data_IF_436864158145
#
_entry.id   IF_436864158145
#
_cell.length_a   1.000
_cell.length_b   1.000
_cell.length_c   1.000
_cell.angle_alpha   90.00
_cell.angle_beta   90.00
_cell.angle_gamma   90.00
#
_symmetry.space_group_name_H-M   'P 1'
#
loop_
_entity.id
_entity.type
_entity.pdbx_description
1 polymer ?
#
# COMPACT_ATOMS: atom_id res chain seq x y z
N UNK A 1 40.94 15.43 36.07
CA UNK A 1 38.89 14.94 36.46
C UNK A 1 38.83 16.58 35.43
N UNK A 2 38.28 16.91 34.70
CA UNK A 2 37.54 16.04 33.32
C UNK A 2 37.14 17.25 32.76
N UNK A 3 37.22 17.37 31.08
CA UNK A 3 36.80 17.45 29.77
C UNK A 3 36.30 19.13 30.00
N UNK A 4 36.71 19.69 29.02
CA UNK A 4 35.00 19.93 28.05
C UNK A 4 35.64 21.71 26.99
N UNK A 5 36.26 21.60 26.24
CA UNK A 5 35.56 22.59 24.84
C UNK A 5 35.17 23.48 24.24
N UNK A 6 36.04 24.59 23.57
CA UNK A 6 35.26 24.86 22.63
C UNK A 6 36.73 26.25 21.91
N UNK A 7 36.49 25.75 20.49
CA UNK A 7 37.05 26.62 19.20
C UNK A 7 36.40 26.88 18.18
N UNK A 8 36.07 27.97 17.76
CA UNK A 8 36.42 28.74 16.64
C UNK A 8 35.96 30.15 16.56
N UNK A 9 36.83 31.05 16.55
CA UNK A 9 37.14 31.64 15.23
C UNK A 9 36.17 32.40 14.60
N UNK A 10 35.73 33.94 14.48
CA UNK A 10 35.54 35.19 13.88
C UNK A 10 36.17 35.15 12.12
N UNK A 11 35.39 35.78 11.63
CA UNK A 11 34.96 37.38 10.64
C UNK A 11 34.70 37.07 9.37
N UNK A 12 33.78 38.56 8.99
CA UNK A 12 33.63 38.41 8.09
C UNK A 12 34.13 39.10 7.16
N UNK A 13 34.17 39.00 5.35
CA UNK A 13 34.30 39.75 4.53
C UNK A 13 32.70 40.14 3.75
N UNK A 14 33.16 41.39 3.40
CA UNK A 14 31.76 42.05 2.42
C UNK A 14 31.93 41.75 1.12
N UNK A 15 30.74 41.48 0.31
CA UNK A 15 30.07 41.89 -1.23
C UNK A 15 30.60 42.21 -2.01
N UNK A 16 30.99 41.71 -3.03
CA UNK A 16 31.34 41.72 -4.05
C UNK A 16 29.92 41.08 -5.41
N UNK A 17 29.80 42.52 -6.19
CA UNK A 17 28.48 41.88 -7.18
C UNK A 17 28.87 41.46 -8.65
N UNK A 18 28.11 40.49 -9.18
CA UNK A 18 27.54 40.48 -10.13
C UNK A 18 26.49 39.68 -10.20
N UNK A 19 25.76 40.12 -12.05
CA UNK A 19 24.53 39.84 -11.83
C UNK A 19 24.51 38.02 -12.40
N UNK A 20 23.14 37.48 -12.55
CA UNK A 20 22.85 36.59 -13.31
C UNK A 20 23.01 35.10 -12.75
N UNK A 21 21.79 34.33 -12.35
CA UNK A 21 21.09 32.90 -12.20
C UNK A 21 20.07 33.17 -11.21
N UNK A 22 18.94 33.07 -11.40
CA UNK A 22 17.99 32.53 -10.62
C UNK A 22 17.77 31.26 -10.88
N UNK A 23 17.70 30.67 -8.91
CA UNK A 23 16.82 29.37 -9.00
C UNK A 23 17.80 28.57 -8.98
N UNK A 24 18.20 27.51 -8.65
CA UNK A 24 18.21 25.87 -8.71
C UNK A 24 16.90 25.27 -8.36
N UNK A 25 15.79 25.56 -9.46
CA UNK A 25 14.40 24.60 -9.46
C UNK A 25 14.78 23.37 -10.01
N UNK A 26 15.69 22.19 -8.95
CA UNK A 26 15.83 20.97 -8.87
C UNK A 26 14.21 20.21 -9.07
N UNK A 27 13.67 20.29 -10.49
CA UNK A 27 12.70 20.16 -10.78
C UNK A 27 13.36 18.39 -11.43
N UNK A 28 13.74 17.78 -10.72
CA UNK A 28 12.97 16.63 -10.95
C UNK A 28 12.19 16.11 -11.63
N UNK A 29 11.72 15.87 -13.00
CA UNK A 29 10.76 15.22 -13.50
C UNK A 29 10.81 14.32 -13.27
N UNK A 30 9.63 13.33 -12.32
CA UNK A 30 8.87 12.58 -11.90
C UNK A 30 7.84 12.45 -13.06
N UNK A 31 8.05 11.40 -14.13
CA UNK A 31 7.87 10.60 -15.18
C UNK A 31 7.36 9.64 -14.50
N UNK A 32 5.69 10.35 -13.77
CA UNK A 32 5.06 9.52 -13.56
C UNK A 32 4.16 10.10 -12.40
N UNK A 33 2.41 9.33 -12.59
CA UNK A 33 1.06 10.09 -11.75
C UNK A 33 1.18 9.04 -10.89
N UNK A 34 0.95 9.97 -9.52
CA UNK A 34 0.32 9.43 -8.20
C UNK A 34 -1.10 9.33 -8.52
N UNK A 35 -1.05 7.91 -7.74
CA UNK A 35 -2.43 6.88 -8.13
C UNK A 35 -2.43 6.49 -6.33
N UNK A 36 -4.04 6.20 -6.60
CA UNK A 36 -4.31 6.00 -4.93
C UNK A 36 -5.36 5.36 -5.32
N UNK A 37 -5.56 4.13 -4.38
CA UNK A 37 -6.31 3.08 -3.73
C UNK A 37 -7.21 3.07 -2.92
N UNK A 38 -8.17 2.58 -2.07
CA UNK A 38 -8.60 1.96 -1.04
C UNK A 38 -10.14 1.03 -0.83
N UNK A 39 -9.54 0.32 -0.22
CA UNK A 39 -10.86 -0.89 0.04
C UNK A 39 -11.35 -1.31 1.22
N UNK A 40 -12.46 -1.27 1.61
CA UNK A 40 -13.31 -1.25 3.21
C UNK A 40 -14.10 -2.60 2.98
N UNK A 41 -14.41 -3.10 4.05
CA UNK A 41 -14.87 -4.69 3.72
C UNK A 41 -15.16 -5.30 4.96
N UNK A 42 -15.37 -6.52 5.12
CA UNK A 42 -15.91 -7.37 6.31
C UNK A 42 -15.87 -8.85 6.17
N UNK A 43 -14.94 -9.85 6.35
CA UNK A 43 -14.77 -11.07 6.42
C UNK A 43 -15.19 -12.13 7.31
N UNK A 44 -16.01 -13.03 6.96
CA UNK A 44 -17.01 -13.99 8.10
C UNK A 44 -16.42 -15.02 7.14
N UNK A 45 -16.35 -16.20 8.12
CA UNK A 45 -15.92 -18.01 8.33
C UNK A 45 -17.57 -18.40 8.26
N UNK A 46 -18.39 -18.95 7.85
CA UNK A 46 -19.66 -19.03 7.64
C UNK A 46 -20.21 -17.71 8.59
N UNK A 47 -20.86 -18.00 9.93
CA UNK A 47 -21.41 -16.66 10.34
C UNK A 47 -20.23 -15.85 11.58
N UNK A 48 -19.13 -16.46 11.41
CA UNK A 48 -18.05 -16.05 12.36
C UNK A 48 -17.55 -14.68 11.37
N UNK A 49 -17.12 -13.81 12.09
CA UNK A 49 -15.88 -12.81 11.83
C UNK A 49 -14.87 -13.18 11.70
N UNK A 50 -13.78 -12.97 10.83
CA UNK A 50 -12.35 -13.49 10.97
C UNK A 50 -11.76 -12.75 11.41
N UNK A 51 -11.15 -12.70 12.14
CA UNK A 51 -10.20 -11.59 12.82
C UNK A 51 -8.72 -11.83 12.36
N UNK A 52 -7.97 -10.98 12.54
CA UNK A 52 -6.37 -11.58 12.12
C UNK A 52 -5.83 -11.82 10.78
N UNK A 53 -7.13 -11.82 9.84
CA UNK A 53 -6.74 -12.02 8.54
C UNK A 53 -6.10 -10.89 7.49
N UNK A 54 -5.06 -11.25 6.62
CA UNK A 54 -4.31 -10.12 6.14
C UNK A 54 -5.00 -9.99 4.55
N UNK A 55 -4.65 -8.60 5.06
CA UNK A 55 -5.48 -8.12 3.51
C UNK A 55 -4.37 -7.49 3.09
N UNK A 56 -3.52 -8.17 1.84
CA UNK A 56 -2.25 -6.87 1.16
C UNK A 56 -3.06 -5.98 -0.38
N UNK A 57 -3.16 -5.21 -0.40
CA UNK A 57 -3.42 -4.43 -1.74
C UNK A 57 -2.00 -4.56 -2.48
N UNK A 58 -1.84 -5.02 -3.49
CA UNK A 58 -1.65 -4.96 -4.70
C UNK A 58 -1.29 -3.83 -5.82
N UNK A 59 -0.36 -3.76 -6.28
CA UNK A 59 0.27 -2.62 -8.04
C UNK A 59 -0.03 -4.75 -8.79
N UNK A 60 -0.12 -4.75 -10.14
CA UNK A 60 -0.40 -5.50 -10.10
C UNK A 60 -0.06 -5.46 -12.05
N UNK A 61 0.89 -4.77 -12.29
CA UNK A 61 0.95 -4.10 -13.67
C UNK A 61 1.68 -5.14 -14.35
N UNK A 62 1.67 -4.88 -15.64
CA UNK A 62 2.06 -5.72 -16.80
C UNK A 62 3.81 -5.97 -17.06
N UNK A 63 4.31 -4.72 -16.55
CA UNK A 63 5.81 -4.05 -17.28
C UNK A 63 6.87 -3.95 -16.30
N UNK A 64 6.01 -4.00 -14.45
CA UNK A 64 7.45 -3.36 -13.79
C UNK A 64 6.84 -4.38 -12.69
N UNK A 65 7.69 -5.12 -11.25
CA UNK A 65 7.34 -6.29 -10.48
C UNK A 65 6.52 -5.36 -9.32
N UNK A 66 4.93 -6.86 -9.39
CA UNK A 66 4.42 -6.54 -8.26
C UNK A 66 4.51 -6.07 -7.27
N UNK A 67 3.89 -5.15 -6.80
CA UNK A 67 4.42 -3.75 -5.84
C UNK A 67 3.45 -3.91 -4.98
N UNK A 68 3.89 -4.38 -3.61
CA UNK A 68 2.87 -4.25 -2.16
C UNK A 68 2.79 -2.50 -1.66
N UNK A 69 1.80 -1.96 -2.12
CA UNK A 69 1.52 -0.77 -2.03
C UNK A 69 0.98 -0.37 -0.77
N UNK A 70 -0.02 -1.66 0.43
CA UNK A 70 -0.91 -1.75 1.32
C UNK A 70 -0.60 -3.03 2.00
N UNK A 71 -0.69 -2.72 3.41
CA UNK A 71 -1.02 -4.07 4.23
C UNK A 71 -2.13 -3.63 5.42
N UNK A 72 -2.73 -4.37 5.95
CA UNK A 72 -4.24 -4.46 7.09
C UNK A 72 -4.38 -5.68 7.36
N UNK A 73 -4.84 -5.82 8.69
CA UNK A 73 -5.56 -7.19 9.08
C UNK A 73 -6.89 -6.66 9.60
N UNK A 74 -7.90 -7.86 9.30
CA UNK A 74 -9.08 -7.63 10.22
C UNK A 74 -9.22 -7.46 11.51
N UNK A 75 -10.20 -6.84 11.40
CA UNK A 75 -10.16 -6.27 13.11
C UNK A 75 -11.41 -7.60 13.50
N UNK A 76 -11.34 -7.40 15.12
CA UNK A 76 -12.35 -8.48 15.67
C UNK A 76 -13.90 -8.70 15.27
N UNK A 77 -14.16 -8.05 14.70
CA UNK A 77 -15.61 -7.82 14.60
C UNK A 77 -15.08 -8.20 12.53
N UNK A 78 -14.31 -8.54 12.14
CA UNK A 78 -14.02 -9.11 10.79
C UNK A 78 -13.85 -7.93 9.91
N UNK A 79 -13.75 -7.10 10.34
CA UNK A 79 -13.88 -5.61 9.19
C UNK A 79 -12.45 -5.19 9.07
N UNK A 80 -12.11 -4.54 7.92
CA UNK A 80 -10.72 -3.85 7.27
C UNK A 80 -11.10 -2.79 6.50
N UNK A 81 -10.19 -2.08 6.70
CA UNK A 81 -9.84 -1.06 5.19
C UNK A 81 -8.59 -0.82 5.03
N UNK A 82 -7.56 -0.74 3.85
CA UNK A 82 -6.64 -0.80 3.43
C UNK A 82 -6.67 0.29 1.97
N UNK A 83 -5.48 0.98 2.17
CA UNK A 83 -5.18 2.25 1.41
C UNK A 83 -3.90 2.51 0.80
N UNK A 84 -3.15 2.53 -0.28
CA UNK A 84 -2.00 2.34 -0.73
C UNK A 84 -1.94 3.93 -2.02
N UNK A 85 -0.92 4.11 -1.93
CA UNK A 85 -0.08 5.08 -3.48
C UNK A 85 1.24 4.67 -4.00
N UNK A 86 1.14 4.70 -4.91
CA UNK A 86 2.13 4.43 -6.31
C UNK A 86 2.00 5.99 -6.51
N UNK A 87 3.42 5.78 -7.25
CA UNK A 87 3.70 6.75 -9.11
C UNK A 87 4.33 5.62 -10.01
N UNK A 88 3.26 5.48 -10.73
CA UNK A 88 3.23 5.50 -11.68
C UNK A 88 2.81 5.58 -13.34
N UNK A 89 4.04 5.54 -14.54
CA UNK A 89 3.68 5.91 -15.56
C UNK A 89 2.18 5.85 -16.23
N UNK A 90 1.70 4.43 -15.95
CA UNK A 90 0.35 3.79 -16.49
C UNK A 90 0.11 3.82 -15.45
N UNK A 91 -1.93 3.63 -15.66
CA UNK A 91 -2.66 3.11 -14.50
C UNK A 91 -1.92 2.12 -14.11
N UNK A 92 -2.53 1.75 -12.39
CA UNK A 92 -2.23 0.90 -11.36
C UNK A 92 -3.65 -0.21 -11.98
N UNK A 93 -3.07 -1.35 -12.11
CA UNK A 93 -4.03 -2.53 -12.07
C UNK A 93 -4.11 -3.37 -10.29
N UNK A 94 -5.19 -2.81 -9.65
CA UNK A 94 -5.13 -2.62 -8.18
C UNK A 94 -5.75 -4.13 -7.99
N UNK A 95 -5.13 -5.32 -7.12
CA UNK A 95 -5.62 -6.27 -6.54
C UNK A 95 -5.62 -6.08 -5.00
N UNK A 96 -6.95 -6.92 -4.29
CA UNK A 96 -6.45 -7.67 -3.21
C UNK A 96 -6.12 -9.10 -2.80
N UNK A 97 -5.20 -9.20 -2.55
CA UNK A 97 -4.87 -10.94 -1.50
C UNK A 97 -5.30 -10.86 -0.30
N UNK A 98 -6.45 -11.75 0.35
CA UNK A 98 -6.45 -12.04 1.64
C UNK A 98 -6.09 -13.22 2.04
N UNK A 99 -5.36 -13.13 3.18
CA UNK A 99 -4.77 -14.28 3.40
C UNK A 99 -5.26 -15.28 5.05
N UNK A 100 -6.06 -16.05 4.99
CA UNK A 100 -6.55 -16.52 6.13
C UNK A 100 -6.45 -18.20 7.07
N UNK A 101 -7.38 -18.27 7.94
CA UNK A 101 -7.05 -19.73 8.30
C UNK A 101 -9.11 -20.62 8.22
N UNK A 102 -10.17 -19.84 7.92
CA UNK A 102 -11.40 -20.54 7.44
C UNK A 102 -11.31 -21.56 6.37
N UNK A 103 -11.49 -22.87 7.19
CA UNK A 103 -11.82 -23.66 6.48
C UNK A 103 -9.98 -24.07 6.38
N UNK A 104 -9.24 -23.66 6.73
CA UNK A 104 -7.66 -24.39 6.50
C UNK A 104 -7.24 -25.65 6.99
N UNK A 105 -7.08 -26.46 6.85
CA UNK A 105 -6.51 -27.66 7.11
C UNK A 105 -5.17 -28.10 7.27
N UNK A 106 -4.31 -27.25 6.21
CA UNK A 106 -2.85 -27.53 6.22
C UNK A 106 -2.20 -26.18 7.61
N UNK A 107 -1.47 -26.71 8.08
CA UNK A 107 -1.06 -26.08 9.02
C UNK A 107 0.61 -25.61 8.46
N UNK A 108 1.01 -24.12 9.00
CA UNK A 108 1.94 -23.52 8.67
C UNK A 108 1.98 -22.77 7.43
N UNK A 109 0.63 -23.13 6.41
CA UNK A 109 -0.11 -21.79 5.81
C UNK A 109 -1.40 -21.45 5.69
N UNK A 110 -1.58 -20.54 4.99
CA UNK A 110 -2.96 -19.68 4.64
C UNK A 110 -3.64 -20.04 3.80
N UNK A 111 -4.95 -19.88 3.68
CA UNK A 111 -5.27 -20.00 2.42
C UNK A 111 -5.33 -18.62 1.99
N UNK A 112 -5.09 -17.96 0.44
CA UNK A 112 -5.44 -17.00 -0.14
C UNK A 112 -6.54 -17.33 -1.30
N UNK A 113 -6.80 -15.95 -1.31
CA UNK A 113 -8.31 -15.58 -2.42
C UNK A 113 -7.59 -14.34 -2.32
N UNK A 114 -7.75 -14.27 -4.21
CA UNK A 114 -7.55 -12.89 -4.87
C UNK A 114 -8.39 -12.23 -5.72
N UNK A 115 -8.74 -10.94 -5.82
CA UNK A 115 -9.45 -9.96 -6.40
C UNK A 115 -8.96 -8.59 -6.95
N UNK A 116 -9.74 -8.94 -8.16
CA UNK A 116 -8.93 -7.50 -8.64
C UNK A 116 -10.37 -6.24 -8.18
N UNK A 117 -9.96 -5.13 -8.12
CA UNK A 117 -10.32 -3.77 -7.34
C UNK A 117 -10.74 -2.87 -9.03
N UNK A 118 -11.87 -3.05 -9.15
CA UNK A 118 -12.59 -2.05 -10.90
C UNK A 118 -11.39 -0.53 -10.63
N UNK A 119 -11.16 -0.37 -11.91
CA UNK A 119 -9.72 0.88 -12.19
C UNK A 119 -11.00 2.22 -12.19
N UNK A 120 -11.77 1.98 -11.89
CA UNK A 120 -12.78 3.37 -11.95
C UNK A 120 -13.12 3.27 -10.43
N UNK A 121 -11.91 3.08 -9.42
CA UNK A 121 -11.91 3.37 -7.76
C UNK A 121 -10.31 3.94 -7.95
N UNK A 122 -10.03 4.06 -8.85
CA UNK A 122 -8.68 4.81 -8.63
C UNK A 122 -8.14 6.12 -8.27
N UNK A 123 -7.89 6.83 -7.66
CA UNK A 123 -7.92 8.20 -7.47
C UNK A 123 -6.70 8.71 -8.25
N UNK A 124 -6.68 9.80 -9.22
CA UNK A 124 -5.59 10.42 -8.80
C UNK A 124 -5.37 11.15 -7.94
N UNK A 125 -3.91 11.23 -7.45
CA UNK A 125 -3.14 12.24 -6.69
C UNK A 125 -2.98 11.34 -5.28
N UNK A 126 -2.53 11.78 -4.13
CA UNK A 126 -2.38 10.96 -2.86
C UNK A 126 -2.96 10.42 -1.65
N UNK A 127 -4.65 10.47 -2.30
CA UNK A 127 -5.65 10.60 -1.38
C UNK A 127 -6.92 9.84 -2.11
N UNK A 128 -7.09 8.87 -1.39
CA UNK A 128 -8.66 7.91 -1.64
C UNK A 128 -9.73 8.69 -1.67
N UNK A 129 -10.08 9.15 -3.04
CA UNK A 129 -11.22 10.04 -2.86
C UNK A 129 -12.57 9.03 -3.09
N UNK A 130 -12.62 7.56 -3.96
CA UNK A 130 -13.57 6.79 -3.84
C UNK A 130 -13.34 5.88 -2.95
N UNK A 131 -13.98 5.11 -2.17
CA UNK A 131 -13.53 4.04 -1.50
C UNK A 131 -14.45 2.95 -2.47
N UNK A 132 -13.80 1.58 -2.40
CA UNK A 132 -14.24 0.67 -3.04
C UNK A 132 -14.67 -0.61 -1.83
N UNK A 133 -16.30 -0.38 -1.87
CA UNK A 133 -17.06 -1.07 -0.58
C UNK A 133 -17.31 -2.67 -1.18
N UNK A 134 -16.26 -3.27 -0.54
CA UNK A 134 -16.36 -4.72 -0.96
C UNK A 134 -17.56 -5.80 0.08
N UNK A 135 -18.11 -5.04 0.58
CA UNK A 135 -18.92 -5.03 1.77
C UNK A 135 -18.51 -6.43 2.56
N UNK A 136 -19.43 -7.05 2.49
CA UNK A 136 -19.45 -8.57 3.61
C UNK A 136 -19.13 -9.55 3.09
N UNK A 137 -17.91 -10.87 2.98
CA UNK A 137 -17.80 -12.00 2.45
C UNK A 137 -17.26 -13.68 2.87
N UNK A 138 -17.86 -14.21 2.93
CA UNK A 138 -17.87 -15.29 3.50
C UNK A 138 -17.08 -16.19 3.06
N UNK A 139 -15.82 -16.28 3.22
CA UNK A 139 -14.36 -16.98 3.03
C UNK A 139 -14.67 -18.16 2.91
N UNK A 140 -15.68 -18.99 3.15
CA UNK A 140 -15.75 -20.93 2.91
C UNK A 140 -15.75 -20.75 1.69
N UNK A 141 -15.91 -19.55 0.72
CA UNK A 141 -16.15 -19.54 -0.57
C UNK A 141 -14.90 -20.66 -0.88
N UNK A 142 -15.24 -21.35 -2.42
CA UNK A 142 -14.26 -22.30 -2.75
C UNK A 142 -13.88 -22.05 -4.25
N UNK A 143 -12.81 -21.30 -5.11
CA UNK A 143 -12.40 -21.34 -5.81
C UNK A 143 -11.59 -22.12 -6.54
N UNK A 144 -12.78 -23.23 -7.21
CA UNK A 144 -12.82 -24.30 -7.88
C UNK A 144 -11.58 -24.53 -8.88
N UNK A 145 -10.68 -23.63 -9.31
CA UNK A 145 -9.02 -23.90 -9.89
C UNK A 145 -8.15 -22.68 -9.31
N UNK A 146 -8.51 -21.99 -8.58
CA UNK A 146 -7.53 -21.06 -8.19
C UNK A 146 -7.18 -21.14 -6.91
N UNK A 147 -8.00 -21.80 -5.91
CA UNK A 147 -7.29 -21.76 -4.48
C UNK A 147 -6.18 -21.97 -4.20
N UNK A 148 -5.38 -20.83 -3.61
CA UNK A 148 -3.81 -21.20 -3.46
C UNK A 148 -3.66 -20.75 -1.63
N UNK A 149 -2.48 -21.32 -1.46
CA UNK A 149 -1.84 -21.71 -0.06
C UNK A 149 -0.69 -21.08 0.07
N UNK A 150 -0.59 -19.90 0.94
CA UNK A 150 0.94 -19.28 1.32
C UNK A 150 1.61 -20.28 2.37
N UNK A 151 2.09 -20.90 2.01
CA UNK A 151 3.09 -21.36 2.89
C UNK A 151 4.61 -20.51 3.53
N UNK A 152 4.79 -21.17 5.03
CA UNK A 152 5.84 -20.08 6.05
C UNK A 152 7.07 -21.49 6.45
#
# INVERSE_FOLDING_TARGET
>A
MDSGKKNDTKTMMTFGNTQGLEGLQNVQSIIGRKQSVGVRGKLLCGNQPISNATVKLWDNDLFDPDDLMAEAQTKPDGSFQVAGLTVSTTSIDPQIRIYHNCRNKKSGCKRRVTFNIPDNYISSGNQVTKWFEFGALNMEIGVKYKEDHQCF
#
